data_IF_826138966012
#
_entry.id   IF_826138966012
#
_cell.length_a   1.000
_cell.length_b   1.000
_cell.length_c   1.000
_cell.angle_alpha   90.00
_cell.angle_beta   90.00
_cell.angle_gamma   90.00
#
_symmetry.space_group_name_H-M   'P 1'
#
loop_
_entity.id
_entity.type
_entity.pdbx_description
1 polymer ?
#
# COMPACT_ATOMS: atom_id res chain seq x y z
N UNK A 1 -6.71 -12.43 -16.98
CA UNK A 1 -6.68 -12.66 -15.69
C UNK A 1 -6.15 -12.87 -14.74
N UNK A 2 -6.59 -11.69 -12.99
CA UNK A 2 -5.74 -11.30 -12.24
C UNK A 2 -5.90 -12.86 -11.48
N UNK A 3 -4.69 -13.49 -11.86
CA UNK A 3 -3.76 -14.62 -10.67
C UNK A 3 -2.98 -14.52 -9.51
N UNK A 4 -3.52 -15.29 -8.55
CA UNK A 4 -2.72 -15.34 -7.72
C UNK A 4 -1.09 -15.58 -7.29
N UNK A 5 -1.08 -16.46 -8.97
CA UNK A 5 0.22 -17.10 -9.34
C UNK A 5 1.19 -16.67 -10.36
N UNK A 6 0.52 -15.56 -10.73
CA UNK A 6 2.04 -14.75 -11.90
C UNK A 6 2.90 -13.93 -10.80
N UNK A 7 4.66 -14.58 -11.20
CA UNK A 7 4.72 -13.69 -10.61
C UNK A 7 4.75 -12.24 -10.92
N UNK A 8 4.93 -11.06 -10.21
CA UNK A 8 4.22 -9.59 -10.30
C UNK A 8 5.01 -9.15 -11.48
N UNK A 9 4.11 -9.02 -12.80
CA UNK A 9 4.72 -8.45 -13.45
C UNK A 9 4.79 -7.26 -13.76
N UNK A 10 6.04 -6.67 -13.82
CA UNK A 10 6.11 -5.03 -13.65
C UNK A 10 5.56 -4.40 -14.61
N UNK A 11 5.25 -4.57 -15.22
CA UNK A 11 4.37 -3.55 -16.29
C UNK A 11 2.64 -3.43 -15.51
N UNK A 12 2.32 -4.05 -14.58
CA UNK A 12 1.14 -4.20 -13.43
C UNK A 12 1.40 -2.65 -13.30
N UNK A 13 1.91 -2.20 -12.72
CA UNK A 13 2.89 -0.55 -12.01
C UNK A 13 2.79 0.43 -13.53
N UNK A 14 2.75 -0.03 -14.65
CA UNK A 14 2.85 1.02 -16.00
C UNK A 14 1.65 1.92 -15.42
N UNK A 15 2.16 3.22 -15.65
CA UNK A 15 0.75 4.72 -15.67
C UNK A 15 0.17 4.33 -16.72
N UNK A 16 0.31 4.24 -17.71
CA UNK A 16 -0.29 3.65 -18.94
C UNK A 16 -1.55 2.58 -19.02
N UNK A 17 -0.33 1.44 -18.68
CA UNK A 17 -1.21 0.11 -19.50
C UNK A 17 -1.20 -0.73 -18.36
N UNK A 18 -0.71 -0.55 -17.21
CA UNK A 18 -0.75 -1.36 -15.99
C UNK A 18 -1.73 -1.41 -15.05
N UNK A 19 -2.51 -2.87 -15.12
CA UNK A 19 -3.46 -3.39 -14.63
C UNK A 19 -3.87 -2.38 -13.37
N UNK A 20 -2.90 -2.77 -12.61
CA UNK A 20 -3.05 -2.13 -10.83
C UNK A 20 -3.04 -0.36 -10.73
N UNK A 21 -1.85 0.22 -11.58
CA UNK A 21 -1.51 1.63 -11.44
C UNK A 21 -2.38 2.11 -12.45
N UNK A 22 -2.43 2.16 -13.68
CA UNK A 22 -2.98 2.80 -14.81
C UNK A 22 -4.96 3.32 -14.69
N UNK A 23 -5.86 2.39 -13.91
CA UNK A 23 -6.58 2.72 -13.61
C UNK A 23 -6.77 4.19 -12.77
N UNK A 24 -5.98 4.10 -11.86
CA UNK A 24 -6.02 5.26 -11.04
C UNK A 24 -5.46 6.26 -11.64
N UNK A 25 -4.56 6.62 -12.92
CA UNK A 25 -4.11 7.61 -13.53
C UNK A 25 -4.95 8.92 -14.19
N UNK A 26 -6.01 8.85 -13.38
CA UNK A 26 -6.51 10.16 -13.54
C UNK A 26 -6.90 11.23 -12.70
N UNK A 27 -7.62 12.23 -13.01
CA UNK A 27 -8.49 13.63 -11.52
C UNK A 27 -9.23 12.39 -11.23
N UNK A 28 -9.23 12.55 -9.93
CA UNK A 28 -10.34 11.80 -8.89
C UNK A 28 -10.68 12.03 -7.42
N UNK A 29 -10.66 13.38 -7.49
CA UNK A 29 -11.02 14.81 -6.50
C UNK A 29 -12.26 13.84 -6.12
N UNK A 30 -12.89 13.98 -4.83
CA UNK A 30 -13.50 13.50 -4.20
C UNK A 30 -15.08 13.74 -4.19
N UNK A 31 -16.49 12.83 -4.68
CA UNK A 31 -17.66 13.67 -5.27
C UNK A 31 -18.03 13.55 -6.67
N UNK A 32 -16.48 13.87 -7.17
CA UNK A 32 -16.55 13.77 -8.62
C UNK A 32 -17.02 11.75 -9.18
N UNK A 33 -17.38 11.84 -10.88
CA UNK A 33 -17.63 10.69 -10.95
C UNK A 33 -16.44 9.87 -11.49
N UNK A 34 -14.65 10.33 -11.90
CA UNK A 34 -13.67 9.48 -11.92
C UNK A 34 -13.44 9.10 -10.47
N UNK A 35 -13.98 9.85 -9.36
CA UNK A 35 -13.70 9.30 -8.19
C UNK A 35 -14.88 7.87 -7.53
N UNK A 36 -15.45 8.35 -8.09
CA UNK A 36 -16.67 7.04 -8.07
C UNK A 36 -16.01 6.09 -9.25
N UNK A 37 -15.79 6.51 -10.37
CA UNK A 37 -15.27 4.96 -11.40
C UNK A 37 -13.97 4.47 -10.50
N UNK A 38 -13.36 5.24 -10.00
CA UNK A 38 -11.63 4.61 -8.90
C UNK A 38 -12.65 3.81 -7.38
N UNK A 39 -13.46 4.20 -6.98
CA UNK A 39 -14.21 3.18 -5.91
C UNK A 39 -14.71 1.70 -6.47
N UNK A 40 -15.62 2.11 -7.92
CA UNK A 40 -16.02 0.95 -8.34
C UNK A 40 -14.78 -0.09 -9.01
N UNK A 41 -13.62 0.74 -9.81
CA UNK A 41 -12.55 -0.28 -9.59
C UNK A 41 -11.82 -1.32 -8.58
N UNK A 42 -11.65 -0.85 -7.77
CA UNK A 42 -10.72 -1.45 -6.06
C UNK A 42 -12.13 -2.41 -5.76
N UNK A 43 -13.32 -1.96 -5.47
CA UNK A 43 -14.96 -2.70 -5.41
C UNK A 43 -14.87 -3.94 -6.38
N UNK A 44 -14.68 -4.13 -7.26
CA UNK A 44 -14.46 -4.98 -8.91
C UNK A 44 -12.97 -5.54 -8.43
N UNK A 45 -12.12 -5.34 -8.40
CA UNK A 45 -10.82 -5.75 -8.05
C UNK A 45 -10.80 -7.01 -6.68
N UNK A 46 -11.50 -6.61 -5.91
CA UNK A 46 -11.66 -7.22 -4.65
C UNK A 46 -13.17 -8.60 -4.90
N UNK A 47 -13.81 -8.21 -5.62
CA UNK A 47 -14.69 -8.89 -5.86
C UNK A 47 -14.11 -10.15 -7.07
N UNK A 48 -13.38 -9.79 -7.70
CA UNK A 48 -12.46 -10.69 -8.28
C UNK A 48 -11.97 -11.56 -8.19
N UNK A 49 -11.11 -11.05 -6.70
CA UNK A 49 -10.22 -11.50 -5.73
C UNK A 49 -10.72 -12.39 -5.19
N UNK A 50 -12.11 -12.37 -4.91
CA UNK A 50 -12.86 -13.81 -3.95
C UNK A 50 -13.35 -14.22 -4.71
N UNK A 51 -13.66 -14.38 -6.09
CA UNK A 51 -14.17 -15.23 -7.09
C UNK A 51 -13.30 -16.54 -7.37
N UNK A 52 -11.40 -15.76 -7.56
CA UNK A 52 -10.61 -16.50 -8.04
C UNK A 52 -9.90 -17.15 -6.37
N UNK A 53 -10.45 -16.42 -5.70
CA UNK A 53 -9.40 -17.08 -3.80
C UNK A 53 -9.96 -18.08 -3.86
N UNK A 54 -9.27 -19.22 -2.56
CA UNK A 54 -10.13 -20.60 -1.98
C UNK A 54 -11.57 -19.97 -1.32
N UNK A 55 -12.12 -19.22 -1.86
CA UNK A 55 -13.65 -19.08 -1.48
C UNK A 55 -14.34 -19.31 -2.17
N UNK A 56 -14.94 -20.21 -2.31
CA UNK A 56 -16.21 -20.63 -2.57
C UNK A 56 -15.77 -21.45 -4.45
N UNK A 57 -16.51 -22.47 -4.24
CA UNK A 57 -16.62 -23.49 -5.84
C UNK A 57 -16.88 -22.54 -7.05
N UNK A 58 -16.10 -22.17 -8.32
CA UNK A 58 -16.97 -21.75 -9.20
C UNK A 58 -16.39 -23.28 -9.86
N UNK A 59 -17.64 -24.06 -10.31
CA UNK A 59 -17.59 -25.45 -11.50
C UNK A 59 -17.93 -24.46 -12.56
N UNK A 60 -17.28 -24.48 -14.16
CA UNK A 60 -17.94 -23.98 -15.20
C UNK A 60 -17.97 -25.05 -15.76
N UNK A 61 -19.37 -25.20 -16.38
CA UNK A 61 -20.00 -25.91 -17.45
C UNK A 61 -19.58 -26.89 -18.18
N UNK A 62 -18.00 -26.74 -18.43
CA UNK A 62 -17.66 -28.00 -19.39
C UNK A 62 -16.11 -27.98 -18.79
N UNK A 63 -16.53 -29.29 -18.41
CA UNK A 63 -15.49 -30.64 -18.03
C UNK A 63 -14.77 -30.81 -18.98
N UNK A 64 -13.72 -30.19 -19.73
CA UNK A 64 -12.15 -30.38 -20.22
C UNK A 64 -11.42 -30.03 -19.69
N UNK A 65 -9.91 -30.79 -19.68
CA UNK A 65 -8.71 -29.74 -19.29
C UNK A 65 -7.94 -29.39 -20.07
N UNK A 66 -7.55 -28.29 -20.74
CA UNK A 66 -6.77 -27.45 -21.57
C UNK A 66 -5.47 -27.63 -21.53
N UNK A 67 -4.70 -29.05 -22.22
CA UNK A 67 -3.78 -28.54 -23.11
C UNK A 67 -1.96 -28.67 -22.38
N UNK A 68 -2.12 -30.58 -22.51
CA UNK A 68 0.21 -30.12 -21.83
C UNK A 68 0.91 -29.64 -23.08
N UNK A 69 1.62 -28.84 -22.67
CA UNK A 69 2.41 -28.04 -23.57
C UNK A 69 3.70 -28.78 -22.70
N UNK A 70 4.80 -29.72 -23.08
CA UNK A 70 5.79 -30.57 -22.90
C UNK A 70 7.13 -29.62 -23.50
N UNK A 71 7.55 -28.83 -22.89
CA UNK A 71 9.20 -28.53 -22.73
C UNK A 71 9.70 -28.27 -21.72
N UNK A 72 10.07 -29.10 -20.83
CA UNK A 72 11.34 -28.94 -19.43
C UNK A 72 12.21 -30.35 -19.96
N UNK A 73 13.26 -29.76 -20.33
CA UNK A 73 14.37 -30.60 -20.94
C UNK A 73 15.55 -31.29 -20.14
N UNK A 74 15.57 -30.72 -18.85
CA UNK A 74 16.44 -30.95 -17.46
C UNK A 74 16.19 -31.37 -16.21
N UNK A 75 16.44 -32.64 -15.32
CA UNK A 75 16.09 -32.62 -13.81
C UNK A 75 15.98 -32.12 -13.53
N UNK A 76 17.24 -31.30 -13.38
CA UNK A 76 17.44 -29.67 -12.24
C UNK A 76 16.49 -28.57 -12.46
N UNK A 77 15.82 -28.43 -13.64
CA UNK A 77 14.68 -27.37 -14.18
C UNK A 77 13.52 -28.28 -13.40
N UNK A 78 13.00 -29.33 -13.47
CA UNK A 78 11.95 -30.21 -13.09
C UNK A 78 12.27 -29.90 -11.46
N UNK A 79 13.07 -30.39 -10.42
CA UNK A 79 13.52 -30.28 -9.02
C UNK A 79 13.11 -28.42 -9.10
N UNK A 80 13.77 -27.70 -9.25
CA UNK A 80 13.82 -26.48 -8.91
C UNK A 80 12.07 -25.84 -8.89
N UNK A 81 11.33 -26.26 -9.99
CA UNK A 81 10.27 -26.16 -10.36
C UNK A 81 9.09 -26.66 -9.29
N UNK A 82 9.42 -28.09 -8.73
CA UNK A 82 9.10 -28.84 -8.37
C UNK A 82 9.20 -28.26 -6.82
N UNK A 83 10.82 -27.38 -6.01
CA UNK A 83 10.61 -27.07 -5.22
C UNK A 83 10.11 -25.48 -4.56
N UNK A 84 10.30 -24.95 -5.93
CA UNK A 84 9.51 -23.85 -5.76
C UNK A 84 7.55 -24.17 -5.50
N UNK A 85 7.14 -25.51 -6.11
CA UNK A 85 6.31 -25.62 -6.27
C UNK A 85 5.50 -26.04 -4.69
N UNK A 86 6.45 -26.43 -4.06
CA UNK A 86 6.46 -27.28 -2.76
C UNK A 86 6.40 -25.93 -1.95
N UNK A 87 6.75 -25.06 -1.43
CA UNK A 87 6.35 -23.68 -1.07
C UNK A 87 5.29 -23.32 -1.27
N UNK A 88 4.84 -23.59 -2.41
CA UNK A 88 3.42 -23.15 -2.90
C UNK A 88 2.20 -24.59 -3.34
N UNK A 89 2.21 -25.22 -2.42
CA UNK A 89 1.54 -26.30 -2.70
C UNK A 89 0.41 -26.68 -1.36
N UNK A 90 -0.46 -26.50 -2.20
CA UNK A 90 -1.74 -26.98 -1.61
C UNK A 90 -1.58 -27.68 0.12
N UNK A 91 -1.89 -26.63 1.04
CA UNK A 91 -2.59 -27.56 2.35
C UNK A 91 -3.80 -28.11 1.96
N UNK A 92 -4.19 -29.09 2.43
CA UNK A 92 -5.92 -29.65 2.73
C UNK A 92 -6.28 -28.66 3.57
N UNK A 93 -7.47 -28.55 3.13
CA UNK A 93 -8.51 -27.63 4.19
C UNK A 93 -9.30 -26.55 3.80
N UNK A 94 -10.68 -25.72 4.41
CA UNK A 94 -11.53 -25.68 4.38
C UNK A 94 -11.46 -24.41 3.24
N UNK A 95 -12.84 -23.92 2.73
CA UNK A 95 -13.18 -22.79 2.23
C UNK A 95 -12.58 -21.13 2.71
N UNK A 96 -12.08 -20.51 2.36
CA UNK A 96 -11.44 -19.44 2.45
C UNK A 96 -12.70 -18.36 2.72
N UNK A 97 -12.57 -17.44 3.67
CA UNK A 97 -13.44 -16.69 3.70
C UNK A 97 -13.76 -14.86 2.94
N UNK A 98 -12.20 -15.11 2.16
CA UNK A 98 -12.66 -14.06 0.97
C UNK A 98 -12.52 -12.69 2.11
N UNK A 99 -12.08 -11.51 1.27
CA UNK A 99 -12.66 -10.20 1.88
C UNK A 99 -13.83 -9.75 1.75
N UNK A 100 -14.01 -9.78 3.13
CA UNK A 100 -15.16 -8.72 3.65
C UNK A 100 -14.59 -7.30 3.51
N UNK A 101 -16.20 -6.72 2.92
CA UNK A 101 -15.78 -5.46 2.31
C UNK A 101 -16.58 -4.89 3.62
N UNK A 102 -16.42 -3.56 4.07
CA UNK A 102 -17.05 -2.13 4.51
C UNK A 102 -16.84 -1.40 3.64
N UNK A 103 -18.15 -0.19 3.82
CA UNK A 103 -18.09 0.60 2.70
C UNK A 103 -18.52 1.79 4.11
N UNK A 104 -17.62 2.58 4.08
CA UNK A 104 -17.83 3.70 4.58
C UNK A 104 -18.34 5.08 4.30
N UNK A 105 -19.61 5.34 3.84
CA UNK A 105 -19.91 6.47 3.27
C UNK A 105 -21.27 7.55 3.84
N UNK A 106 -20.50 8.68 3.24
CA UNK A 106 -21.05 9.94 4.63
C UNK A 106 -20.57 11.04 3.81
N UNK A 107 -21.62 12.21 4.11
CA UNK A 107 -21.68 13.74 3.19
C UNK A 107 -20.52 14.29 4.86
N UNK A 108 -20.12 15.47 3.85
CA UNK A 108 -19.26 16.40 4.79
C UNK A 108 -18.94 17.78 4.04
N UNK A 109 -19.68 18.84 5.03
CA UNK A 109 -19.01 19.71 4.27
C UNK A 109 -17.41 20.75 4.00
N UNK A 110 -17.15 21.10 2.56
CA UNK A 110 -16.18 21.59 2.15
C UNK A 110 -16.05 23.20 1.89
N UNK A 111 -15.25 23.68 1.77
CA UNK A 111 -15.25 25.09 1.83
C UNK A 111 -16.08 25.32 0.12
N UNK A 112 -16.02 23.77 -0.76
CA UNK A 112 -16.51 24.11 -1.79
C UNK A 112 -18.43 23.58 -2.06
N UNK A 113 -18.66 23.48 -0.71
CA UNK A 113 -19.93 22.74 -0.41
C UNK A 113 -20.15 21.41 -0.23
N UNK A 114 -21.25 21.09 0.18
CA UNK A 114 -21.17 18.98 0.38
C UNK A 114 -20.54 18.26 -0.23
N UNK A 115 -19.74 16.98 -0.06
CA UNK A 115 -19.51 16.41 -0.71
C UNK A 115 -19.81 15.08 -0.21
N UNK A 116 -19.86 14.13 -1.19
CA UNK A 116 -19.55 12.83 -0.45
C UNK A 116 -18.54 11.91 -0.64
N UNK A 117 -18.36 11.56 0.35
CA UNK A 117 -16.82 10.89 1.54
C UNK A 117 -17.02 9.13 1.00
N UNK A 118 -16.07 8.51 0.41
CA UNK A 118 -16.80 6.78 0.88
C UNK A 118 -15.00 6.27 0.97
N UNK A 119 -14.98 5.89 2.20
CA UNK A 119 -13.68 5.26 2.69
C UNK A 119 -14.02 3.55 2.26
N UNK A 120 -13.05 2.73 1.96
CA UNK A 120 -13.26 1.44 1.64
C UNK A 120 -12.32 0.38 2.39
N UNK A 121 -12.74 -0.47 3.23
CA UNK A 121 -12.04 -1.42 3.87
C UNK A 121 -12.45 -2.67 3.23
N UNK A 122 -11.42 -3.57 3.40
CA UNK A 122 -11.19 -5.08 3.04
C UNK A 122 -10.68 -5.59 4.11
N UNK A 123 -11.35 -6.59 4.76
CA UNK A 123 -10.34 -7.17 5.94
C UNK A 123 -10.65 -8.71 5.61
N UNK A 124 -9.32 -9.42 5.73
CA UNK A 124 -9.18 -11.06 5.52
C UNK A 124 -10.35 -11.91 6.14
N UNK A 125 -10.04 -11.62 7.45
CA UNK A 125 -10.94 -12.49 8.62
C UNK A 125 -11.60 -11.20 9.60
N UNK A 126 -12.87 -10.88 8.62
CA UNK A 126 -13.76 -10.08 10.02
C UNK A 126 -13.97 -10.66 11.43
N UNK A 127 -13.95 -12.11 11.32
CA UNK A 127 -14.08 -12.28 12.64
C UNK A 127 -12.68 -12.26 13.63
N UNK A 128 -11.60 -11.85 13.25
CA UNK A 128 -10.46 -12.08 13.88
C UNK A 128 -10.53 -10.18 14.83
N UNK A 129 -10.04 -10.71 15.92
CA UNK A 129 -10.12 -9.61 16.93
C UNK A 129 -9.29 -8.55 16.70
N UNK A 130 -7.47 -9.41 16.75
CA UNK A 130 -6.63 -8.12 15.96
C UNK A 130 -6.14 -8.10 14.41
N UNK A 131 -5.98 -6.92 14.26
CA UNK A 131 -5.61 -6.53 12.47
C UNK A 131 -4.06 -5.74 12.35
N UNK A 132 -3.19 -5.67 11.64
CA UNK A 132 -2.54 -5.37 10.89
C UNK A 132 -3.56 -4.87 9.49
N UNK A 133 -3.42 -2.85 9.65
CA UNK A 133 -3.84 -2.35 8.53
C UNK A 133 -2.76 -1.75 8.10
N UNK A 134 -3.02 -1.81 6.73
CA UNK A 134 -2.43 -1.16 5.95
C UNK A 134 -3.09 0.13 5.17
N UNK A 135 -2.75 1.20 5.02
CA UNK A 135 -3.83 2.58 4.15
C UNK A 135 -3.14 3.38 2.94
N UNK A 136 -3.80 3.69 2.33
CA UNK A 136 -3.83 4.89 1.57
C UNK A 136 -4.56 5.36 0.86
N UNK A 137 -4.70 6.49 0.74
CA UNK A 137 -5.90 7.84 0.23
C UNK A 137 -5.98 7.79 -1.13
N UNK A 138 -7.02 7.35 -1.75
CA UNK A 138 -7.75 6.97 -3.33
C UNK A 138 -8.13 8.42 -3.98
N UNK A 139 -8.42 9.45 -3.45
CA UNK A 139 -8.97 10.65 -3.67
C UNK A 139 -7.87 11.39 -4.41
N UNK A 140 -7.74 12.56 -5.35
CA UNK A 140 -6.40 13.17 -5.64
C UNK A 140 -6.51 14.67 -5.35
N UNK A 141 -5.73 15.52 -5.07
CA UNK A 141 -6.28 17.00 -5.38
C UNK A 141 -7.13 18.05 -5.81
N UNK A 142 -7.69 18.61 -5.33
CA UNK A 142 -8.44 19.70 -6.33
C UNK A 142 -7.72 20.99 -6.21
N UNK A 143 -7.51 21.50 -7.52
CA UNK A 143 -6.78 22.41 -7.70
C UNK A 143 -7.86 23.22 -8.59
N UNK A 144 -8.24 24.37 -7.94
CA UNK A 144 -9.08 25.50 -8.40
C UNK A 144 -8.68 25.84 -10.07
N UNK A 145 -9.52 25.98 -11.10
CA UNK A 145 -9.57 26.30 -12.51
C UNK A 145 -8.64 27.76 -12.20
N UNK A 146 -7.58 28.19 -12.91
CA UNK A 146 -7.07 29.51 -13.18
C UNK A 146 -8.06 30.50 -13.70
N UNK A 147 -8.29 31.52 -12.89
CA UNK A 147 -9.52 32.09 -13.60
C UNK A 147 -8.61 33.69 -13.62
N UNK A 148 -9.64 34.77 -14.51
CA UNK A 148 -8.56 35.56 -14.98
C UNK A 148 -9.45 36.64 -13.79
N UNK A 149 -8.02 37.47 -13.32
CA UNK A 149 -8.71 38.12 -12.02
C UNK A 149 -9.55 39.38 -12.24
N UNK A 150 -9.56 40.23 -13.36
CA UNK A 150 -10.44 40.98 -13.81
C UNK A 150 -12.04 40.47 -14.32
N UNK A 151 -12.15 39.42 -14.49
CA UNK A 151 -13.17 39.12 -14.53
C UNK A 151 -13.75 37.54 -14.27
N UNK A 152 -13.19 36.64 -13.22
CA UNK A 152 -13.45 35.66 -12.65
C UNK A 152 -13.76 34.80 -13.78
N UNK A 153 -13.41 34.44 -14.54
CA UNK A 153 -13.96 33.64 -15.90
C UNK A 153 -12.35 32.64 -15.71
N UNK A 154 -12.62 31.15 -16.20
CA UNK A 154 -11.63 30.52 -16.38
C UNK A 154 -11.01 30.90 -17.54
N UNK A 155 -9.17 30.96 -17.41
CA UNK A 155 -8.61 31.15 -18.33
C UNK A 155 -8.68 29.66 -19.33
N UNK A 156 -8.98 29.89 -20.39
CA UNK A 156 -8.96 28.52 -21.32
C UNK A 156 -7.62 28.08 -21.35
N UNK A 157 -7.43 26.70 -21.58
CA UNK A 157 -5.90 26.64 -21.88
C UNK A 157 -4.98 26.32 -19.79
N UNK A 158 -5.47 26.52 -19.23
CA UNK A 158 -4.79 26.93 -17.83
C UNK A 158 -5.04 26.39 -16.89
N UNK A 159 -6.56 24.87 -17.06
CA UNK A 159 -6.79 24.12 -15.94
C UNK A 159 -6.00 22.88 -15.40
N UNK A 160 -6.13 22.99 -13.93
CA UNK A 160 -5.49 21.59 -13.30
C UNK A 160 -3.62 21.48 -13.65
N UNK A 161 -2.90 22.56 -13.29
CA UNK A 161 -1.75 22.22 -13.10
C UNK A 161 -0.56 23.54 -13.43
N UNK A 162 -1.20 24.24 -14.43
CA UNK A 162 -0.23 25.37 -15.13
C UNK A 162 -0.35 25.70 -16.29
N UNK A 163 0.19 26.35 -17.13
CA UNK A 163 0.01 26.80 -18.16
C UNK A 163 0.36 25.58 -18.99
N UNK A 164 0.90 24.57 -18.63
CA UNK A 164 2.02 23.73 -18.99
C UNK A 164 1.83 22.35 -18.87
N UNK A 165 0.55 21.58 -18.07
CA UNK A 165 0.51 20.17 -17.13
C UNK A 165 -0.85 19.79 -17.44
N UNK A 166 -0.54 18.47 -17.78
CA UNK A 166 -1.64 17.60 -17.78
C UNK A 166 -2.62 17.75 -16.60
N UNK A 167 -3.42 17.25 -16.17
CA UNK A 167 -4.79 17.44 -15.15
C UNK A 167 -4.24 16.80 -13.82
N UNK A 168 -4.60 17.17 -12.67
CA UNK A 168 -3.49 16.60 -11.52
C UNK A 168 -3.94 14.86 -11.28
N UNK A 169 -2.81 14.06 -11.87
CA UNK A 169 -3.61 12.97 -11.93
C UNK A 169 -2.92 12.23 -10.44
N UNK A 170 -1.95 12.82 -9.74
CA UNK A 170 -1.60 12.30 -8.11
C UNK A 170 -1.17 11.22 -8.43
N UNK A 171 0.34 10.80 -8.94
CA UNK A 171 0.36 9.29 -9.15
C UNK A 171 1.16 8.85 -7.80
N UNK A 172 2.19 10.05 -7.12
CA UNK A 172 2.26 9.47 -5.95
C UNK A 172 1.94 9.80 -4.81
N UNK A 173 0.39 10.13 -4.98
CA UNK A 173 0.08 11.08 -3.90
C UNK A 173 -1.49 10.83 -4.01
N UNK A 174 -2.19 9.48 -3.85
CA UNK A 174 -1.49 8.12 -3.90
C UNK A 174 -1.75 7.37 -4.65
N UNK A 175 -1.85 7.22 -5.99
CA UNK A 175 -2.26 6.22 -6.97
C UNK A 175 -1.34 5.20 -7.08
N UNK A 176 0.06 5.22 -6.12
CA UNK A 176 0.68 4.19 -6.70
C UNK A 176 0.76 3.58 -4.95
N UNK A 177 0.59 4.27 -4.16
CA UNK A 177 0.26 3.44 -2.66
C UNK A 177 -0.88 2.47 -2.80
N UNK A 178 -1.61 2.87 -3.56
CA UNK A 178 -2.92 2.64 -3.74
C UNK A 178 -2.95 1.31 -4.81
N UNK A 179 -1.84 1.23 -5.10
CA UNK A 179 -1.86 0.15 -6.25
C UNK A 179 -1.56 -0.86 -5.65
N UNK A 180 0.00 -0.93 -4.66
CA UNK A 180 0.68 -1.45 -3.77
C UNK A 180 -0.02 -2.13 -2.64
N UNK A 181 -1.27 -1.42 -2.10
CA UNK A 181 -2.14 -2.11 -1.52
C UNK A 181 -3.22 -3.00 -2.48
N UNK A 182 -3.42 -2.99 -3.60
CA UNK A 182 -4.13 -4.12 -4.76
C UNK A 182 -2.87 -5.09 -4.62
N UNK A 183 -1.47 -5.13 -4.71
CA UNK A 183 -0.86 -6.19 -5.18
C UNK A 183 -0.56 -6.91 -3.90
N UNK A 184 -0.44 -5.71 -2.67
CA UNK A 184 -0.23 -6.90 -1.79
C UNK A 184 -1.15 -7.81 -0.80
N UNK A 185 -2.78 -7.67 -1.56
CA UNK A 185 -3.68 -7.70 -1.44
C UNK A 185 -3.88 -9.39 -2.29
N UNK A 186 -3.60 -9.10 -3.43
CA UNK A 186 -3.33 -10.47 -4.16
C UNK A 186 -2.26 -10.81 -4.07
N UNK A 187 -1.27 -10.79 -3.36
CA UNK A 187 0.08 -11.46 -3.18
C UNK A 187 0.17 -12.16 -1.52
N UNK A 188 -0.73 -11.68 -1.03
CA UNK A 188 -1.01 -12.41 0.65
C UNK A 188 -2.19 -13.44 0.67
N UNK A 189 -2.99 -12.97 -0.44
CA UNK A 189 -4.51 -13.71 0.02
C UNK A 189 -4.50 -15.41 0.07
N UNK A 190 -4.12 -15.65 -0.63
CA UNK A 190 -3.57 -17.29 -0.48
C UNK A 190 -2.82 -17.51 1.26
N UNK A 191 -1.83 -16.74 1.00
CA UNK A 191 -1.15 -17.25 2.41
C UNK A 191 -1.99 -16.67 3.13
N UNK A 192 -3.06 -16.02 3.44
CA UNK A 192 -3.49 -15.46 4.62
C UNK A 192 -4.91 -16.92 4.87
N UNK A 193 -5.01 -17.25 3.67
CA UNK A 193 -5.97 -18.09 3.89
C UNK A 193 -6.15 -19.77 4.11
N UNK A 194 -4.36 -20.10 4.42
CA UNK A 194 -3.43 -21.04 5.19
C UNK A 194 -4.41 -22.30 6.39
N UNK A 195 -4.64 -23.01 6.29
CA UNK A 195 -4.87 -23.67 7.66
C UNK A 195 -4.31 -23.94 8.55
N UNK A 196 -5.17 -23.56 9.96
CA UNK A 196 -4.35 -23.44 11.28
C UNK A 196 -4.59 -21.91 11.77
N UNK A 197 -4.88 -21.13 11.04
CA UNK A 197 -5.16 -19.66 11.45
C UNK A 197 -6.48 -19.42 12.02
N UNK A 198 -6.73 -19.36 13.14
CA UNK A 198 -7.68 -18.59 14.05
C UNK A 198 -8.29 -17.56 14.29
N UNK A 199 -9.30 -17.00 14.76
CA UNK A 199 -10.01 -15.50 15.26
C UNK A 199 -8.65 -15.20 16.11
N UNK A 200 -7.90 -15.55 16.71
CA UNK A 200 -7.16 -15.13 17.53
C UNK A 200 -6.03 -14.66 17.19
N UNK A 201 -5.42 -15.05 15.80
CA UNK A 201 -4.50 -14.66 15.17
C UNK A 201 -4.77 -13.04 14.42
N UNK A 202 -3.62 -12.31 14.31
CA UNK A 202 -3.97 -10.96 13.72
C UNK A 202 -4.11 -11.14 12.32
N UNK A 203 -5.48 -10.53 11.93
CA UNK A 203 -5.96 -10.58 10.52
C UNK A 203 -5.21 -8.88 9.47
N UNK A 204 -5.14 -9.26 8.09
CA UNK A 204 -5.26 -8.27 7.80
C UNK A 204 -5.74 -7.06 7.15
N UNK A 205 -5.73 -6.35 7.53
CA UNK A 205 -6.75 -5.31 6.59
C UNK A 205 -6.05 -4.30 5.77
N UNK A 206 -6.67 -3.91 4.91
CA UNK A 206 -6.65 -2.48 3.65
C UNK A 206 -7.52 -1.33 3.86
N UNK A 207 -7.61 -0.59 3.94
CA UNK A 207 -8.15 0.75 3.78
C UNK A 207 -7.93 1.79 2.82
N UNK A 208 -8.51 2.50 2.14
CA UNK A 208 -8.53 3.13 1.19
C UNK A 208 -9.32 4.58 1.54
N UNK A 209 -8.84 5.72 2.36
CA UNK A 209 -9.51 6.24 2.48
C UNK A 209 -9.96 7.67 1.52
N UNK A 210 -11.19 8.36 1.50
CA UNK A 210 -11.61 9.53 0.64
C UNK A 210 -11.44 10.53 1.57
N UNK A 211 -10.77 12.11 0.58
CA UNK A 211 -10.65 13.11 1.20
C UNK A 211 -10.13 13.57 2.28
N UNK A 212 -8.55 12.50 1.76
CA UNK A 212 -7.01 13.04 2.76
C UNK A 212 -7.19 14.40 2.59
N UNK A 213 -7.40 14.83 0.98
CA UNK A 213 -7.23 16.26 0.79
C UNK A 213 -7.92 17.43 0.75
N UNK A 214 -7.16 18.51 1.19
CA UNK A 214 -7.67 19.87 1.42
C UNK A 214 -8.40 20.00 0.18
N UNK A 215 -9.90 20.68 0.37
CA UNK A 215 -10.10 21.45 -0.94
C UNK A 215 -10.11 22.47 -1.17
N UNK A 216 -9.77 23.61 0.00
CA UNK A 216 -9.05 24.69 0.33
C UNK A 216 -7.50 24.81 0.30
N UNK A 217 -7.17 25.42 1.62
CA UNK A 217 -5.82 25.48 2.77
C UNK A 217 -6.49 24.29 3.58
N UNK A 218 -5.29 23.40 3.15
CA UNK A 218 -5.01 22.63 4.41
C UNK A 218 -5.29 22.95 6.18
N UNK A 219 -6.49 22.53 6.77
CA UNK A 219 -6.67 23.31 8.31
C UNK A 219 -7.10 22.02 8.75
N UNK A 220 -7.58 21.69 9.89
CA UNK A 220 -7.97 20.37 11.13
C UNK A 220 -9.79 20.58 10.58
N UNK A 221 -10.54 21.05 10.03
CA UNK A 221 -12.14 20.99 9.04
C UNK A 221 -11.59 20.61 7.82
N UNK A 222 -10.41 21.14 7.04
CA UNK A 222 -10.77 20.71 5.54
C UNK A 222 -9.28 20.17 5.22
N UNK A 223 -9.13 18.66 6.04
CA UNK A 223 -8.23 17.74 5.26
C UNK A 223 -8.84 16.41 6.02
N UNK A 224 -7.96 15.77 5.57
CA UNK A 224 -8.36 14.29 6.33
C UNK A 224 -9.90 13.64 6.71
N UNK A 225 -10.94 13.69 5.32
CA UNK A 225 -12.55 14.02 5.81
C UNK A 225 -12.35 12.42 6.05
N UNK A 226 -12.39 11.63 5.28
CA UNK A 226 -12.52 10.13 5.12
C UNK A 226 -12.21 9.84 6.81
N UNK A 227 -10.45 9.88 6.81
CA UNK A 227 -9.92 9.37 8.03
C UNK A 227 -10.54 9.85 9.31
N UNK A 228 -10.59 11.24 9.59
CA UNK A 228 -11.29 11.68 11.23
C UNK A 228 -12.98 10.74 11.40
N UNK A 229 -13.92 10.66 9.91
CA UNK A 229 -14.83 10.46 10.12
C UNK A 229 -14.99 8.34 10.74
N UNK A 230 -13.45 7.67 9.89
CA UNK A 230 -13.92 6.54 9.71
C UNK A 230 -13.44 6.37 11.43
N UNK A 231 -12.43 6.80 12.02
CA UNK A 231 -11.79 7.10 13.47
C UNK A 231 -12.77 7.29 14.55
N UNK A 232 -13.76 8.19 14.07
CA UNK A 232 -14.68 8.34 15.47
C UNK A 232 -15.55 7.08 15.14
N UNK A 233 -16.52 6.55 13.85
CA UNK A 233 -16.71 5.22 13.86
C UNK A 233 -16.65 4.42 14.81
N UNK A 234 -14.69 4.27 14.68
CA UNK A 234 -14.53 3.12 15.22
C UNK A 234 -14.18 3.12 16.45
N UNK A 235 -13.75 4.03 16.94
CA UNK A 235 -13.97 4.60 18.40
C UNK A 235 -15.67 4.87 19.46
N UNK A 236 -16.61 4.35 18.89
CA UNK A 236 -17.64 4.46 19.09
C UNK A 236 -18.54 2.68 18.97
N UNK A 237 -17.87 2.38 17.88
CA UNK A 237 -18.47 1.27 17.57
C UNK A 237 -17.69 -0.22 19.02
N UNK A 238 -18.79 -0.29 20.17
CA UNK A 238 -18.06 -1.38 20.90
C UNK A 238 -17.55 -2.94 20.25
N UNK A 239 -16.62 -3.43 20.48
CA UNK A 239 -16.70 -4.83 20.34
C UNK A 239 -16.06 -5.36 21.13
N UNK A 240 -16.12 -6.91 21.30
CA UNK A 240 -15.71 -7.78 22.15
C UNK A 240 -14.55 -8.33 21.87
N UNK A 241 -13.40 -8.28 22.73
CA UNK A 241 -12.03 -8.68 22.71
C UNK A 241 -11.57 -9.26 23.87
N UNK A 242 -10.74 -10.58 23.35
CA UNK A 242 -9.89 -11.31 24.46
C UNK A 242 -8.60 -10.56 25.03
N UNK A 243 -8.13 -9.87 23.96
CA UNK A 243 -6.71 -9.29 24.14
C UNK A 243 -7.08 -7.94 22.98
N UNK A 244 -6.45 -6.94 23.32
CA UNK A 244 -6.00 -5.50 22.65
C UNK A 244 -4.72 -5.84 21.83
N UNK A 245 -4.71 -4.74 21.12
CA UNK A 245 -3.27 -4.63 20.29
C UNK A 245 -1.99 -4.02 21.49
N UNK A 246 -2.04 -3.61 22.29
CA UNK A 246 -1.09 -3.51 23.61
C UNK A 246 -1.28 -4.52 24.32
N UNK A 247 -1.68 -5.88 23.97
CA UNK A 247 -1.90 -7.07 24.86
C UNK A 247 -2.63 -6.51 26.43
N UNK A 248 -2.83 -5.77 26.26
CA UNK A 248 -4.42 -5.50 27.89
C UNK A 248 -5.49 -6.55 27.40
N UNK A 249 -6.22 -7.12 28.71
CA UNK A 249 -7.09 -7.83 28.64
C UNK A 249 -8.52 -6.21 27.85
N UNK A 250 -8.59 -6.79 26.89
CA UNK A 250 -9.61 -6.10 26.41
C UNK A 250 -11.39 -5.92 26.93
N UNK A 251 -11.38 -6.83 27.34
CA UNK A 251 -13.07 -7.06 28.01
C UNK A 251 -13.70 -6.71 26.44
N UNK A 252 -15.31 -6.30 27.32
CA UNK A 252 -16.82 -6.57 26.68
C UNK A 252 -16.37 -4.90 26.23
N UNK A 253 -15.92 -3.65 26.84
CA UNK A 253 -15.51 -2.01 26.87
C UNK A 253 -14.51 -1.98 25.88
N UNK A 254 -13.93 -2.84 24.87
CA UNK A 254 -12.83 -2.44 23.87
C UNK A 254 -13.47 -1.79 22.44
N UNK A 255 -13.15 -1.03 21.75
CA UNK A 255 -13.39 -0.39 20.75
C UNK A 255 -12.62 -0.91 19.60
N UNK A 256 -13.37 -0.53 18.83
CA UNK A 256 -12.95 -1.27 17.07
C UNK A 256 -11.81 -1.12 17.16
N UNK A 257 -11.01 0.88 17.59
CA UNK A 257 -9.75 1.19 17.05
C UNK A 257 -8.83 0.16 18.14
N UNK A 258 -8.74 -0.49 19.33
CA UNK A 258 -7.95 -1.04 20.03
C UNK A 258 -7.74 -2.62 19.48
N UNK A 259 -8.12 -2.85 18.15
CA UNK A 259 -7.89 -4.08 17.81
C UNK A 259 -6.39 -3.70 16.46
N UNK A 260 -6.08 -2.47 16.33
CA UNK A 260 -5.21 -2.25 15.40
C UNK A 260 -3.67 -1.86 16.16
N UNK A 261 -3.01 -3.59 15.91
CA UNK A 261 -1.78 -3.73 16.06
C UNK A 261 -0.41 -2.69 15.57
N UNK A 262 -0.58 -2.58 14.44
CA UNK A 262 0.44 -1.67 13.38
C UNK A 262 -0.92 -0.86 12.33
N UNK A 263 -0.50 0.52 12.30
CA UNK A 263 -0.91 0.96 11.08
C UNK A 263 -0.29 1.35 10.46
N UNK A 264 -0.07 1.37 8.91
CA UNK A 264 0.84 1.47 8.08
C UNK A 264 0.08 1.76 7.00
N UNK A 265 0.62 3.54 7.05
CA UNK A 265 0.12 4.67 5.87
C UNK A 265 0.93 4.51 4.91
N UNK A 266 1.09 4.12 3.83
CA UNK A 266 1.79 4.16 2.37
C UNK A 266 1.10 5.88 1.90
N UNK A 267 2.23 6.81 1.96
CA UNK A 267 1.59 8.04 1.17
C UNK A 267 2.91 8.68 0.32
N UNK A 268 3.33 9.30 -0.78
CA UNK A 268 3.87 10.09 -1.17
C UNK A 268 5.44 9.44 -1.91
N UNK A 269 5.14 7.69 -2.61
CA UNK A 269 5.88 6.78 -3.26
C UNK A 269 5.81 6.92 -4.56
N UNK A 270 6.66 6.44 -5.07
CA UNK A 270 6.58 6.18 -6.43
C UNK A 270 8.17 7.10 -7.24
N UNK A 271 8.01 8.05 -6.86
CA UNK A 271 9.58 8.76 -6.97
C UNK A 271 10.99 7.80 -7.09
N UNK A 272 11.97 8.19 -7.65
CA UNK A 272 13.07 7.16 -7.08
C UNK A 272 13.66 7.57 -6.14
N UNK A 273 14.28 6.85 -5.65
CA UNK A 273 15.44 6.76 -4.37
C UNK A 273 14.52 7.09 -2.86
N UNK A 274 12.92 7.13 -2.77
CA UNK A 274 12.68 7.47 -1.62
C UNK A 274 13.09 7.08 -0.41
N UNK A 275 12.91 8.09 0.40
CA UNK A 275 13.35 8.16 1.89
C UNK A 275 12.06 8.11 3.33
N UNK A 276 11.98 6.69 3.79
CA UNK A 276 11.28 6.81 4.36
C UNK A 276 11.80 6.33 6.23
N UNK A 277 12.23 7.84 7.02
CA UNK A 277 12.17 7.74 8.03
C UNK A 277 11.59 7.41 8.82
N UNK A 278 11.85 6.82 10.09
CA UNK A 278 11.33 6.38 11.04
C UNK A 278 10.75 7.31 12.41
N UNK A 279 9.44 7.44 12.38
CA UNK A 279 8.56 9.01 12.54
C UNK A 279 8.36 8.67 14.51
N UNK A 280 7.75 7.60 14.45
CA UNK A 280 7.59 7.13 16.05
C UNK A 280 8.29 6.26 16.69
N UNK A 281 8.59 6.73 17.61
CA UNK A 281 9.84 5.26 18.88
C UNK A 281 9.02 3.97 19.11
N UNK A 282 7.34 4.49 19.51
CA UNK A 282 6.65 3.44 19.11
C UNK A 282 6.12 1.80 18.30
N UNK A 283 6.84 2.64 16.96
CA UNK A 283 6.70 1.46 15.75
C UNK A 283 8.03 1.44 15.33
N UNK A 284 9.25 2.14 15.72
CA UNK A 284 10.99 1.59 15.19
C UNK A 284 11.21 0.36 15.03
N UNK A 285 10.47 -0.58 16.20
CA UNK A 285 10.66 -1.77 15.94
C UNK A 285 10.50 -2.35 14.63
N UNK A 286 9.22 -2.32 14.03
CA UNK A 286 8.34 -1.99 12.85
C UNK A 286 9.48 -1.59 11.70
N UNK A 287 9.76 -0.29 12.13
CA UNK A 287 10.48 -0.01 10.81
C UNK A 287 12.11 -0.58 10.51
N UNK A 288 12.14 -0.88 11.61
CA UNK A 288 13.36 -1.89 11.59
C UNK A 288 13.55 -3.00 11.14
N UNK A 289 12.71 -3.54 11.22
CA UNK A 289 12.08 -4.79 10.53
C UNK A 289 12.08 -4.74 9.15
N UNK A 290 11.64 -4.03 8.45
CA UNK A 290 11.72 -3.29 7.25
C UNK A 290 12.80 -3.56 6.58
N UNK A 291 13.66 -2.46 7.33
CA UNK A 291 15.13 -2.61 6.62
C UNK A 291 15.70 -3.72 6.70
N UNK A 292 15.86 -4.85 7.78
CA UNK A 292 16.49 -5.99 7.43
C UNK A 292 15.63 -6.95 6.07
N UNK A 293 14.32 -6.39 6.28
CA UNK A 293 14.09 -7.54 5.07
C UNK A 293 14.34 -6.55 3.36
N UNK A 294 14.42 -5.45 3.39
CA UNK A 294 15.27 -4.83 2.38
C UNK A 294 16.73 -5.27 2.41
N UNK A 295 17.50 -5.25 3.25
CA UNK A 295 18.99 -5.82 3.18
C UNK A 295 19.07 -6.98 2.71
N UNK A 296 18.06 -7.93 3.78
CA UNK A 296 18.08 -9.56 2.88
C UNK A 296 17.90 -10.07 1.60
N UNK A 297 16.70 -8.54 1.04
CA UNK A 297 16.66 -8.52 -0.40
C UNK A 297 17.38 -7.96 -1.48
N UNK A 298 18.42 -7.08 -1.11
CA UNK A 298 19.83 -6.72 -1.67
C UNK A 298 20.49 -7.66 -1.44
N UNK A 299 21.06 -8.26 -0.52
CA UNK A 299 21.81 -9.20 -0.31
C UNK A 299 21.47 -10.59 -1.13
N UNK A 300 20.82 -11.31 -1.37
CA UNK A 300 19.64 -12.48 -2.34
C UNK A 300 19.56 -11.57 -3.74
N UNK A 301 20.23 -10.58 -4.32
CA UNK A 301 20.01 -10.08 -5.19
C UNK A 301 18.76 -10.28 -6.23
N UNK A 302 17.57 -9.79 -5.17
CA UNK A 302 16.08 -9.99 -5.68
C UNK A 302 15.43 -8.19 -4.86
N UNK A 303 16.28 -7.13 -5.46
CA UNK A 303 15.57 -5.63 -5.44
C UNK A 303 15.24 -5.02 -6.99
N UNK A 304 15.06 -6.13 -7.69
CA UNK A 304 14.89 -5.65 -9.49
C UNK A 304 16.34 -5.20 -9.96
N UNK A 305 16.36 -4.97 -11.26
CA UNK A 305 16.66 -4.90 -12.16
C UNK A 305 17.45 -3.52 -12.55
N UNK A 306 17.22 -2.82 -11.77
CA UNK A 306 17.80 -1.31 -11.36
C UNK A 306 18.62 -1.41 -10.57
N UNK A 307 19.73 -0.95 -11.00
CA UNK A 307 21.09 -1.01 -10.27
C UNK A 307 20.62 0.87 -9.97
N UNK A 308 20.27 0.52 -8.11
CA UNK A 308 20.63 1.70 -7.19
C UNK A 308 21.94 1.65 -7.44
N UNK A 309 22.58 2.48 -7.16
CA UNK A 309 24.08 2.69 -7.16
C UNK A 309 24.08 2.43 -5.08
N UNK A 310 25.03 2.05 -5.03
CA UNK A 310 25.41 1.71 -3.58
C UNK A 310 25.45 2.83 -2.64
N UNK A 311 24.44 3.32 -1.63
CA UNK A 311 25.24 3.62 -0.54
C UNK A 311 26.11 3.72 -0.09
N UNK A 312 27.20 4.04 -0.37
CA UNK A 312 28.76 4.22 0.09
C UNK A 312 28.66 4.52 1.54
N UNK A 313 28.52 3.28 2.40
CA UNK A 313 29.10 3.18 3.56
C UNK A 313 30.84 3.40 3.38
N UNK A 314 31.07 4.45 3.75
CA UNK A 314 32.50 4.62 3.86
C UNK A 314 32.97 3.99 4.74
N UNK A 315 34.44 3.17 4.66
CA UNK A 315 35.11 2.40 5.29
C UNK A 315 35.21 1.81 4.39
N UNK A 316 36.53 0.75 3.94
CA UNK A 316 37.98 1.20 4.62
C UNK A 316 39.38 1.11 3.23
N UNK A 317 40.61 1.33 3.46
CA UNK A 317 41.59 0.80 3.81
C UNK A 317 42.28 0.46 2.26
N UNK A 318 43.07 1.46 2.13
CA UNK A 318 44.67 0.30 1.57
C UNK A 318 44.61 -0.25 -0.18
N UNK A 319 44.71 0.12 -0.94
CA UNK A 319 45.71 0.11 -2.00
C UNK A 319 46.30 1.63 -2.64
N UNK A 320 47.56 2.10 -2.33
CA UNK A 320 49.05 1.96 -2.83
C UNK A 320 49.10 2.50 -4.71
N UNK A 321 49.23 4.20 -4.22
CA UNK A 321 49.89 4.37 -5.58
C UNK A 321 51.12 5.54 -5.10
N UNK A 322 52.33 5.13 -4.87
CA UNK A 322 54.16 5.82 -4.45
C UNK A 322 53.61 6.70 -5.88
N UNK A 323 53.38 8.37 -5.20
CA UNK A 323 53.94 9.81 -5.78
C UNK A 323 53.13 11.20 -5.29
N UNK A 324 53.93 11.80 -4.85
CA UNK A 324 53.81 12.94 -4.14
C UNK A 324 54.18 13.35 -3.08
N UNK A 325 55.38 13.29 -2.88
CA UNK A 325 55.98 14.04 -1.48
C UNK A 325 55.61 15.87 -2.06
N UNK A 326 54.84 16.45 -1.07
CA UNK A 326 55.69 17.68 -0.41
C UNK A 326 54.34 18.33 0.75
N UNK A 327 54.74 18.31 1.73
CA UNK A 327 54.53 19.58 2.63
C UNK A 327 52.82 20.24 2.81
N UNK A 328 52.59 19.92 3.69
CA UNK A 328 51.99 20.93 4.74
C UNK A 328 51.13 20.38 6.53
N UNK A 329 52.17 20.89 7.14
CA UNK A 329 51.29 21.20 8.36
C UNK A 329 50.36 20.45 9.28
N UNK A 330 50.88 20.05 10.42
CA UNK A 330 50.52 19.70 12.02
C UNK A 330 49.17 20.25 12.07
N UNK A 331 48.45 19.54 12.58
CA UNK A 331 47.76 19.82 14.25
C UNK A 331 47.06 18.55 13.82
N UNK A 332 46.91 18.07 16.00
CA UNK A 332 46.22 17.05 16.36
C UNK A 332 44.57 17.38 16.78
N UNK A 333 43.85 16.12 17.30
CA UNK A 333 42.52 15.97 17.34
C UNK A 333 41.95 16.04 18.11
N UNK A 334 40.51 16.95 18.43
CA UNK A 334 39.43 17.46 19.40
C UNK A 334 38.46 15.90 19.49
N UNK A 335 38.47 15.44 20.46
CA UNK A 335 37.74 13.91 21.04
C UNK A 335 36.39 15.65 21.54
N UNK A 336 35.48 15.02 22.07
CA UNK A 336 34.24 15.44 22.96
C UNK A 336 32.66 15.71 22.42
N UNK A 337 32.09 14.99 22.60
CA UNK A 337 30.94 15.46 23.74
C UNK A 337 29.86 14.68 23.51
N UNK A 338 29.56 13.62 24.49
CA UNK A 338 28.25 12.71 24.89
C UNK A 338 27.91 13.94 26.18
N UNK A 339 25.94 13.69 25.95
CA UNK A 339 25.49 14.26 26.92
C UNK A 339 25.11 15.88 27.17
N UNK A 340 23.38 15.72 27.59
CA UNK A 340 23.19 15.29 28.14
C UNK A 340 21.34 14.97 27.25
#
# INVERSE_FOLDING_TARGET
MITSWEPSNLDRFDPHTGSLLSPFMIPRVSGTANNTRIQEFILDYFSKLNATSLAGEVVDNHDQPIGKRNTVRNKKDRERIESANRLYRRAPGKKGTGWHVEIDRFDDTTPYGTKTFTNLIFTKNPNAENRLVFAAHFDSKYFPPNVNPANQKPIPGKNNGGDDTLPFVAATDSAVPCAILLDLAASLDRALDQDGRTDLDTTLQLVFFDGEEAFGDWTHTDSLYGSRHLADLWAKRTVHRSRTATGRSGGSTANNLEGIELFVLLDLLGAEGPQVPSYFGATHWAHRHAMSIEQRLWDARLHGTQALEKRKEGGDDHEADEDDMDDLGSDEPLKGFLTA
#
